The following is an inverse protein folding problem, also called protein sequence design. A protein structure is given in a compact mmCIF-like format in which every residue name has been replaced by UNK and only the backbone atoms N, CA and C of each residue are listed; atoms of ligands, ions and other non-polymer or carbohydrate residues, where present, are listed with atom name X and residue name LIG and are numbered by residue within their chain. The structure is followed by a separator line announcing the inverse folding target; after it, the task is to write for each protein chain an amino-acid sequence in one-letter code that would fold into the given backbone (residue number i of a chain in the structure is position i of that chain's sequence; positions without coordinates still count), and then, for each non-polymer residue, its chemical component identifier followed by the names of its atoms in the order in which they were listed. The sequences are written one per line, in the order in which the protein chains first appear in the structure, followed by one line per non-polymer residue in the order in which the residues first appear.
data_IF_109512751854
#
_entry.id   IF_109512751854
#
_cell.length_a   1.000
_cell.length_b   1.000
_cell.length_c   1.000
_cell.angle_alpha   90.00
_cell.angle_beta   90.00
_cell.angle_gamma   90.00
#
_symmetry.space_group_name_H-M   'P 1'
#
loop_
_entity.id
_entity.type
_entity.pdbx_description
1 polymer ?
#
# COMPACT_ATOMS: atom_id res chain seq x y z
N UNK A 1 -3.63 6.68 2.35
CA UNK A 1 -2.25 5.50 2.04
C UNK A 1 -1.65 4.95 2.98
N UNK A 2 -1.30 3.51 2.25
CA UNK A 2 -0.42 2.97 3.29
C UNK A 2 0.66 2.24 2.24
N UNK A 3 1.51 1.05 2.61
CA UNK A 3 2.71 0.33 2.09
C UNK A 3 4.29 1.61 3.05
N UNK A 4 4.88 0.99 2.45
CA UNK A 4 6.17 0.99 3.33
C UNK A 4 6.37 0.37 4.99
N UNK A 5 7.79 1.23 5.09
CA UNK A 5 8.17 0.69 6.49
C UNK A 5 7.38 0.38 7.87
N UNK A 6 6.51 1.50 7.58
CA UNK A 6 5.57 1.67 8.77
C UNK A 6 4.74 1.18 8.56
N UNK A 7 3.68 0.66 7.63
CA UNK A 7 2.29 -0.25 7.52
C UNK A 7 2.47 -1.40 7.07
N UNK A 8 2.86 -1.59 5.56
CA UNK A 8 2.72 -2.84 5.14
C UNK A 8 4.03 -3.04 4.39
N UNK A 9 5.16 -3.82 5.23
CA UNK A 9 6.50 -4.18 4.40
C UNK A 9 6.38 -5.07 3.28
N UNK A 10 7.49 -4.90 2.37
CA UNK A 10 7.17 -5.65 1.01
C UNK A 10 6.80 -4.44 0.02
N UNK A 11 5.49 -3.54 0.21
CA UNK A 11 4.83 -2.76 -0.61
C UNK A 11 5.99 -1.34 -0.31
N UNK A 12 5.83 -0.70 -1.86
CA UNK A 12 6.82 1.00 -2.02
C UNK A 12 5.60 1.86 -0.62
N UNK A 13 6.57 2.65 -0.46
CA UNK A 13 5.98 3.91 0.44
C UNK A 13 4.61 4.48 -0.17
N UNK A 14 3.38 4.55 0.22
CA UNK A 14 2.39 5.24 0.29
C UNK A 14 1.57 4.59 -1.16
N UNK A 15 1.94 3.34 -1.27
CA UNK A 15 1.37 2.64 -3.24
C UNK A 15 0.08 1.56 -2.90
N UNK A 16 0.01 1.41 -1.28
CA UNK A 16 -1.70 1.10 -1.63
C UNK A 16 -2.79 2.01 -1.00
N UNK A 17 -3.64 1.72 -1.61
CA UNK A 17 -5.32 2.03 -1.70
C UNK A 17 -5.96 2.23 -3.05
N UNK A 18 -7.07 2.74 -2.99
CA UNK A 18 -7.97 3.47 -4.41
C UNK A 18 -6.53 3.66 -5.24
N UNK A 19 -6.99 3.33 -6.53
CA UNK A 19 -5.65 4.09 -7.69
C UNK A 19 -7.04 4.45 -8.80
N UNK A 20 -6.43 5.73 -9.78
CA UNK A 20 -7.52 6.14 -10.59
C UNK A 20 -7.98 4.48 -11.29
N UNK A 21 -9.12 5.02 -11.74
CA UNK A 21 -9.40 3.82 -12.61
C UNK A 21 -9.51 4.78 -14.18
N UNK A 22 -8.47 3.94 -14.91
CA UNK A 22 -8.04 4.74 -16.42
C UNK A 22 -9.88 4.83 -17.20
N UNK A 23 -10.21 6.08 -17.79
CA UNK A 23 -10.98 6.82 -18.08
C UNK A 23 -11.07 6.11 -19.53
N UNK A 24 -12.85 5.86 -19.54
CA UNK A 24 -13.09 5.24 -20.74
C UNK A 24 -12.88 5.28 -21.93
N UNK A 25 -13.25 4.51 -22.92
CA UNK A 25 -12.89 4.83 -24.25
C UNK A 25 -14.24 5.92 -24.91
N UNK A 26 -13.53 6.86 -25.40
CA UNK A 26 -14.39 7.78 -26.10
C UNK A 26 -15.38 6.85 -26.96
N UNK A 27 -16.80 6.59 -26.99
CA UNK A 27 -17.57 5.46 -28.05
C UNK A 27 -17.82 6.14 -29.47
N UNK A 28 -17.02 7.34 -29.39
CA UNK A 28 -17.30 7.90 -30.62
C UNK A 28 -16.21 8.22 -31.66
N UNK A 29 -14.80 8.82 -30.97
CA UNK A 29 -13.58 8.74 -31.78
C UNK A 29 -12.78 7.53 -31.33
N UNK A 30 -12.91 6.40 -30.45
CA UNK A 30 -12.37 4.93 -30.11
C UNK A 30 -10.87 6.14 -28.96
N UNK A 31 -11.27 7.04 -29.08
CA UNK A 31 -9.64 7.98 -28.66
C UNK A 31 -10.14 7.33 -26.67
N UNK A 32 -8.72 6.78 -26.23
CA UNK A 32 -8.00 6.32 -25.01
C UNK A 32 -8.00 7.42 -23.84
N UNK A 33 -8.93 7.98 -23.47
CA UNK A 33 -8.81 9.26 -22.48
C UNK A 33 -8.05 8.95 -21.18
N UNK A 34 -6.38 9.60 -21.43
CA UNK A 34 -5.49 8.98 -20.44
C UNK A 34 -5.87 9.47 -19.72
N UNK A 35 -5.95 8.71 -18.85
CA UNK A 35 -5.86 8.43 -16.84
C UNK A 35 -4.91 7.68 -16.33
N UNK A 36 -4.65 8.33 -15.03
CA UNK A 36 -3.33 7.14 -14.74
C UNK A 36 -4.09 6.18 -13.94
N UNK A 37 -2.76 5.12 -13.72
CA UNK A 37 -3.23 3.97 -12.32
C UNK A 37 -2.20 4.45 -11.00
N UNK A 38 -2.48 5.83 -10.60
CA UNK A 38 -1.47 6.22 -9.88
C UNK A 38 -2.98 5.81 -8.30
N UNK A 39 -2.23 5.87 -7.11
CA UNK A 39 -2.63 5.57 -6.04
C UNK A 39 -2.95 6.63 -5.91
N UNK A 40 -4.19 7.23 -5.23
CA UNK A 40 -4.86 8.53 -5.27
C UNK A 40 -5.26 8.48 -3.47
N UNK A 41 -4.88 6.99 -3.19
CA UNK A 41 -5.16 7.45 -1.35
C UNK A 41 -6.51 6.86 -1.19
N UNK A 42 -6.64 6.99 0.08
CA UNK A 42 -8.33 6.65 0.60
C UNK A 42 -8.52 7.75 2.10
N UNK A 43 -9.77 7.78 2.12
CA UNK A 43 -10.55 8.30 3.38
C UNK A 43 -10.53 7.34 4.68
N UNK A 44 -10.29 6.30 4.42
CA UNK A 44 -10.39 4.90 5.90
C UNK A 44 -8.97 3.90 5.21
N UNK A 45 -8.30 3.72 6.35
CA UNK A 45 -7.63 2.49 6.35
C UNK A 45 -7.55 1.54 7.27
N UNK A 46 -7.64 0.26 7.18
CA UNK A 46 -7.86 -0.96 7.82
C UNK A 46 -6.27 -1.77 8.07
N UNK A 47 -5.32 -1.62 9.11
CA UNK A 47 -4.26 -2.49 9.36
C UNK A 47 -3.81 -3.08 10.38
N UNK A 48 -2.95 -4.19 10.22
CA UNK A 48 -2.58 -5.47 11.23
C UNK A 48 -0.93 -5.80 11.02
N UNK A 49 -0.23 -5.55 12.04
CA UNK A 49 1.34 -5.65 12.26
C UNK A 49 1.02 -6.54 13.79
N UNK A 50 1.77 -8.25 13.02
CA UNK A 50 2.29 -8.82 13.75
C UNK A 50 3.52 -9.08 13.59
N UNK A 51 4.42 -8.82 15.06
CA UNK A 51 5.75 -9.23 15.19
C UNK A 51 6.32 -10.10 16.11
N UNK A 52 7.13 -11.13 15.76
CA UNK A 52 7.89 -11.20 16.87
C UNK A 52 9.36 -11.63 16.64
N UNK A 53 9.37 -10.46 18.03
CA UNK A 53 10.41 -10.34 18.50
C UNK A 53 12.29 -11.77 19.07
N UNK A 54 13.24 -11.60 18.44
CA UNK A 54 14.05 -12.97 19.56
C UNK A 54 15.29 -12.09 19.35
N UNK A 55 16.10 -12.32 20.88
CA UNK A 55 17.45 -11.85 20.76
C UNK A 55 18.16 -12.72 20.17
N UNK A 56 19.60 -11.91 19.18
CA UNK A 56 20.03 -12.06 18.90
C UNK A 56 21.99 -11.78 19.94
N UNK A 57 21.63 -10.67 20.02
CA UNK A 57 22.55 -10.30 20.95
C UNK A 57 22.35 -9.12 21.63
N UNK A 58 21.79 -8.87 22.50
CA UNK A 58 20.76 -8.02 23.32
C UNK A 58 21.75 -7.62 24.21
N UNK A 59 22.95 -7.89 24.54
CA UNK A 59 23.99 -7.22 25.36
C UNK A 59 24.72 -6.28 24.29
N UNK A 60 24.33 -6.38 23.30
CA UNK A 60 24.79 -5.18 22.19
C UNK A 60 23.32 -4.27 21.59
N UNK A 61 22.79 -4.30 22.00
CA UNK A 61 21.02 -3.75 21.53
C UNK A 61 20.60 -4.39 20.11
N UNK A 62 20.91 -5.77 19.89
CA UNK A 62 20.48 -6.72 18.81
C UNK A 62 19.59 -7.54 18.68
N UNK A 63 18.09 -7.29 18.44
CA UNK A 63 17.20 -7.99 18.28
C UNK A 63 16.66 -8.29 16.91
N UNK A 64 16.42 -9.56 16.60
CA UNK A 64 15.88 -10.24 15.56
C UNK A 64 14.33 -10.03 15.52
N UNK A 65 14.14 -9.89 14.08
CA UNK A 65 11.99 -9.72 13.73
C UNK A 65 12.04 -10.54 13.22
N UNK A 66 10.53 -11.06 13.28
CA UNK A 66 10.01 -12.04 11.82
C UNK A 66 8.41 -11.48 12.31
N UNK A 67 7.94 -10.96 11.30
CA UNK A 67 6.56 -10.41 11.26
C UNK A 67 5.42 -11.07 9.87
N UNK A 68 4.60 -10.13 10.40
CA UNK A 68 3.09 -10.54 9.19
C UNK A 68 2.45 -9.15 9.31
N UNK A 69 2.67 -8.81 8.02
CA UNK A 69 1.35 -7.49 7.75
C UNK A 69 0.36 -7.76 6.67
N UNK A 70 -0.93 -6.98 7.01
CA UNK A 70 -1.72 -7.02 6.74
C UNK A 70 -2.61 -5.71 6.77
N UNK A 71 -2.86 -5.13 4.93
CA UNK A 71 -3.75 -3.86 5.44
C UNK A 71 -3.95 -3.18 3.90
N UNK A 72 -5.14 -2.19 3.99
CA UNK A 72 -5.27 -1.60 3.09
C UNK A 72 -6.15 0.02 2.91
N UNK A 73 -5.92 0.99 2.20
CA UNK A 73 -6.69 1.81 2.36
C UNK A 73 -7.60 2.08 1.52
N UNK A 74 -9.10 2.69 1.91
CA UNK A 74 -10.15 2.50 0.99
C UNK A 74 -11.48 3.79 0.56
N UNK A 75 -12.35 4.46 0.74
CA UNK A 75 -12.82 5.13 0.50
C UNK A 75 -13.03 6.18 -0.26
N UNK A 76 -12.47 6.00 -1.29
CA UNK A 76 -11.80 7.27 -2.41
C UNK A 76 -13.36 7.48 -3.14
N UNK A 77 -13.68 8.69 -3.20
CA UNK A 77 -14.59 9.45 -3.69
C UNK A 77 -14.98 8.94 -5.23
N UNK A 78 -16.45 8.66 -5.45
CA UNK A 78 -16.73 8.46 -7.04
C UNK A 78 -17.09 9.67 -7.55
N UNK A 79 -16.54 9.83 -9.29
CA UNK A 79 -16.92 10.73 -10.16
C UNK A 79 -17.92 10.24 -10.84
N UNK A 80 -19.55 10.92 -10.82
CA UNK A 80 -20.13 11.16 -12.00
C UNK A 80 -20.28 11.71 -13.38
N UNK A 81 -19.89 10.73 -14.53
CA UNK A 81 -19.63 11.56 -15.66
C UNK A 81 -21.03 11.42 -16.38
N UNK A 82 -21.66 12.89 -16.93
CA UNK A 82 -22.67 12.81 -17.94
C UNK A 82 -21.88 12.61 -19.76
N UNK A 83 -22.43 12.15 -20.42
CA UNK A 83 -22.12 12.09 -21.76
C UNK A 83 -23.52 13.32 -21.84
N UNK A 84 -22.39 14.34 -22.79
CA UNK A 84 -23.26 15.23 -23.16
C UNK A 84 -23.60 15.11 -24.63
N UNK A 85 -23.50 13.67 -25.14
CA UNK A 85 -24.50 13.54 -26.38
C UNK A 85 -26.02 12.86 -25.75
N UNK A 86 -25.76 11.95 -25.47
CA UNK A 86 -26.97 11.37 -24.98
C UNK A 86 -27.85 11.54 -23.29
N UNK A 87 -27.15 12.38 -22.43
CA UNK A 87 -27.96 12.71 -21.05
C UNK A 87 -27.57 11.77 -20.44
N UNK A 88 -26.85 10.66 -20.51
CA UNK A 88 -26.87 9.42 -19.82
C UNK A 88 -25.37 9.63 -18.58
N UNK A 89 -25.81 9.41 -17.58
CA UNK A 89 -24.95 9.36 -16.07
C UNK A 89 -24.10 8.52 -16.18
N UNK A 90 -23.18 8.01 -16.06
CA UNK A 90 -22.20 6.76 -15.64
C UNK A 90 -21.52 7.41 -14.17
N UNK A 91 -21.82 6.45 -13.38
CA UNK A 91 -21.29 6.70 -11.99
C UNK A 91 -19.62 5.98 -12.20
N UNK A 92 -18.19 6.32 -11.82
CA UNK A 92 -17.04 5.79 -11.66
C UNK A 92 -16.32 5.77 -10.72
N UNK A 93 -16.17 4.65 -10.03
CA UNK A 93 -15.34 4.90 -8.68
C UNK A 93 -14.38 4.22 -9.08
N UNK A 94 -13.17 4.90 -8.07
CA UNK A 94 -11.62 3.88 -7.97
C UNK A 94 -11.82 2.52 -7.28
N UNK A 95 -10.70 1.98 -7.57
CA UNK A 95 -10.60 0.65 -7.38
C UNK A 95 -10.49 0.99 -5.50
N UNK A 96 -11.12 -0.32 -4.93
CA UNK A 96 -10.78 0.20 -3.53
C UNK A 96 -11.95 1.18 -2.82
N UNK A 97 -12.75 1.83 -3.77
CA UNK A 97 -14.00 2.50 -2.93
C UNK A 97 -14.70 2.00 -1.72
N UNK A 98 -15.14 0.87 -2.20
CA UNK A 98 -15.38 -0.27 -0.63
C UNK A 98 -15.11 -0.69 -0.11
N UNK A 99 -15.04 -0.85 0.74
CA UNK A 99 -14.16 -1.71 2.20
C UNK A 99 -14.19 -3.24 1.40
N UNK A 100 -13.46 -4.06 1.08
CA UNK A 100 -13.38 -5.49 1.12
C UNK A 100 -12.48 -5.89 1.43
N UNK A 101 -13.08 -7.36 2.37
CA UNK A 101 -11.55 -8.14 3.07
C UNK A 101 -10.71 -8.77 1.72
N UNK A 102 -11.18 -8.91 0.51
CA UNK A 102 -10.23 -9.41 -0.27
C UNK A 102 -9.31 -8.27 -1.07
N UNK A 103 -9.12 -7.06 -0.72
CA UNK A 103 -8.33 -6.08 -1.22
C UNK A 103 -7.42 -6.08 -0.70
N UNK A 104 -7.48 -6.41 0.59
CA UNK A 104 -6.10 -6.33 1.89
C UNK A 104 -4.93 -7.17 1.05
N UNK A 105 -3.32 -6.14 1.04
CA UNK A 105 -2.37 -6.49 1.07
C UNK A 105 -1.99 -7.07 2.19
N UNK A 106 -1.23 -8.18 1.68
CA UNK A 106 -0.64 -9.02 2.60
C UNK A 106 1.21 -9.25 2.33
N UNK A 107 1.68 -9.48 3.87
CA UNK A 107 3.22 -9.67 3.37
C UNK A 107 3.86 -10.12 4.88
N UNK A 108 4.63 -10.99 4.19
CA UNK A 108 5.47 -11.64 5.80
C UNK A 108 7.25 -11.32 5.43
N UNK A 109 7.91 -10.83 6.64
CA UNK A 109 9.29 -11.15 6.26
C UNK A 109 9.79 -10.85 7.66
N UNK A 110 11.02 -10.71 7.74
CA UNK A 110 12.02 -10.56 8.54
C UNK A 110 12.92 -9.19 8.43
N UNK A 111 13.55 -9.04 9.97
CA UNK A 111 14.41 -7.69 10.40
C UNK A 111 15.93 -8.18 11.09
N UNK A 112 16.24 -6.75 11.07
CA UNK A 112 17.42 -6.09 12.04
C UNK A 112 16.72 -5.03 13.22
N UNK A 113 16.56 -5.20 14.38
CA UNK A 113 16.67 -4.07 15.13
C UNK A 113 17.89 -4.05 16.25
N UNK A 114 18.57 -2.69 16.04
CA UNK A 114 19.75 -2.55 16.68
C UNK A 114 19.30 -0.97 17.26
N UNK A 115 19.40 -1.10 18.52
CA UNK A 115 19.69 0.35 18.96
C UNK A 115 21.34 0.64 19.20
N UNK A 116 21.77 1.11 18.11
CA UNK A 116 23.41 1.95 18.13
C UNK A 116 23.29 2.61 19.15
N UNK A 117 24.86 3.23 19.28
CA UNK A 117 25.17 4.13 20.31
C UNK A 117 25.01 5.87 19.28
N UNK A 118 24.49 5.70 17.96
CA UNK A 118 24.03 6.52 17.24
C UNK A 118 22.76 6.91 16.98
N UNK A 119 21.69 5.76 17.70
CA UNK A 119 20.06 5.96 17.47
C UNK A 119 19.62 4.33 17.50
N UNK A 120 18.44 4.34 16.93
CA UNK A 120 17.84 2.90 16.59
C UNK A 120 17.85 2.80 15.24
N UNK A 121 18.16 1.77 14.63
CA UNK A 121 18.15 1.49 13.28
C UNK A 121 17.52 0.57 12.96
N UNK A 122 16.63 -0.08 12.41
CA UNK A 122 15.96 -0.92 11.25
C UNK A 122 16.16 -1.43 9.94
N UNK A 123 16.73 -2.56 9.95
CA UNK A 123 16.52 -3.63 8.51
C UNK A 123 15.96 -4.40 8.62
N UNK A 124 14.83 -3.91 7.21
CA UNK A 124 13.37 -5.08 7.24
C UNK A 124 13.34 -5.36 5.78
N UNK A 125 13.23 -6.80 5.54
CA UNK A 125 13.23 -7.93 3.83
C UNK A 125 11.39 -7.73 4.53
N UNK A 126 10.93 -7.90 3.35
CA UNK A 126 9.56 -7.50 3.45
C UNK A 126 9.01 -8.04 2.12
N UNK A 127 8.40 -9.49 1.94
CA UNK A 127 7.89 -10.25 0.70
C UNK A 127 6.49 -10.28 0.83
N UNK A 128 5.84 -9.46 -0.29
CA UNK A 128 4.24 -9.77 -0.42
C UNK A 128 3.79 -10.90 -0.95
N UNK A 129 2.67 -11.59 -0.05
CA UNK A 129 2.21 -12.36 -0.50
C UNK A 129 0.93 -12.57 -1.51
N UNK A 130 0.47 -11.41 -1.90
CA UNK A 130 -0.93 -11.45 -2.69
C UNK A 130 -0.75 -9.93 -3.37
N UNK A 131 0.00 -9.80 -4.35
CA UNK A 131 0.23 -8.73 -4.93
C UNK A 131 -0.50 -8.93 -5.75
N UNK A 132 -1.59 -7.64 -6.32
CA UNK A 132 -2.21 -7.57 -7.18
C UNK A 132 -1.51 -6.92 -8.69
N UNK A 133 -1.42 -6.80 -9.89
CA UNK A 133 -1.66 -5.89 -10.97
C UNK A 133 -1.70 -4.55 -10.66
N UNK A 134 -0.68 -3.85 -11.23
CA UNK A 134 -0.78 -2.32 -10.38
C UNK A 134 0.43 -1.86 -9.35
N UNK A 135 0.33 -3.04 -7.81
CA UNK A 135 1.39 -2.73 -6.88
C UNK A 135 2.45 -2.53 -7.09
N UNK A 136 2.82 -1.30 -6.61
CA UNK A 136 4.35 -1.39 -6.11
C UNK A 136 4.95 -1.96 -5.12
N UNK A 137 5.89 -2.08 -5.25
CA UNK A 137 7.03 -3.10 -4.05
C UNK A 137 8.22 -2.81 -3.80
N UNK A 138 8.40 -3.15 -2.47
CA UNK A 138 9.84 -2.78 -2.29
C UNK A 138 10.21 -3.71 -1.06
N UNK A 139 10.92 -4.28 -1.79
CA UNK A 139 11.65 -5.73 -0.37
C UNK A 139 12.59 -5.24 0.57
N UNK A 140 13.29 -4.36 0.90
CA UNK A 140 13.80 -3.75 2.10
C UNK A 140 13.69 -2.35 2.55
N UNK A 141 13.24 -2.72 3.86
CA UNK A 141 12.96 -1.14 4.22
C UNK A 141 14.10 -0.66 5.65
N UNK A 142 14.95 0.74 5.15
CA UNK A 142 15.94 0.99 6.21
C UNK A 142 14.94 1.95 6.67
N UNK A 143 15.61 1.96 7.93
CA UNK A 143 15.06 3.51 8.66
C UNK A 143 15.99 4.39 9.87
N UNK A 144 16.58 4.97 10.40
CA UNK A 144 17.54 5.69 10.98
C UNK A 144 17.04 6.70 12.11
N UNK A 145 17.10 6.38 13.82
CA UNK A 145 16.18 7.61 14.29
C UNK A 145 14.99 7.25 14.73
N UNK A 146 14.26 8.34 15.25
CA UNK A 146 13.14 8.03 15.72
C UNK A 146 12.48 8.82 14.34
N UNK A 147 11.22 7.62 13.69
CA UNK A 147 9.89 8.50 13.35
C UNK A 147 9.32 8.97 14.12
#
# INVERSE_FOLDING_TARGET
FLGGINSIRGFSDRSLGPRERGCGKNDKTNDQLSCGNDVIGGDKAAVLNTELLFPIAEQYGLRGVAFFDMGNAFGASCTTITDSSTGNKKKICPSDSVFSFGDFRRSVGIGGRWMSPFGPLRVELGFPLNKQPGDDTSVIGFSVGSQ
#
